data_IF_435592632673
#
_entry.id   IF_435592632673
#
_cell.length_a   1.000
_cell.length_b   1.000
_cell.length_c   1.000
_cell.angle_alpha   90.00
_cell.angle_beta   90.00
_cell.angle_gamma   90.00
#
_symmetry.space_group_name_H-M   'P 1'
#
loop_
_entity.id
_entity.type
_entity.pdbx_description
1 polymer ?
#
# COMPACT_ATOMS: atom_id res chain seq x y z
N UNK A 1 22.41 22.92 15.29
CA UNK A 1 22.23 24.14 16.07
C UNK A 1 22.55 25.18 14.86
N UNK A 2 22.24 26.51 15.63
CA UNK A 2 22.62 27.94 15.15
C UNK A 2 22.61 29.11 15.72
N UNK A 3 23.34 29.81 15.30
CA UNK A 3 24.03 31.15 15.92
C UNK A 3 23.33 32.30 14.87
N UNK A 4 22.55 33.31 15.73
CA UNK A 4 22.02 34.16 14.99
C UNK A 4 23.28 35.84 14.80
N UNK A 5 23.83 36.31 13.99
CA UNK A 5 24.30 37.19 14.82
C UNK A 5 23.96 38.76 14.92
N UNK A 6 24.74 39.98 15.12
CA UNK A 6 23.75 40.95 15.45
C UNK A 6 23.82 41.78 13.89
N UNK A 7 24.88 41.65 13.23
CA UNK A 7 25.15 41.71 11.81
C UNK A 7 24.53 41.18 10.41
N UNK A 8 23.50 40.16 11.28
CA UNK A 8 22.26 39.88 10.12
C UNK A 8 22.56 38.41 9.60
N UNK A 9 23.60 37.96 10.16
CA UNK A 9 24.06 36.29 9.79
C UNK A 9 23.15 35.49 10.49
N UNK A 10 22.46 34.44 9.85
CA UNK A 10 22.68 32.76 10.28
C UNK A 10 23.62 32.16 9.70
N UNK A 11 23.90 31.44 10.87
CA UNK A 11 24.48 30.36 10.86
C UNK A 11 24.02 28.92 11.41
N UNK A 12 24.39 27.96 10.32
CA UNK A 12 23.68 26.54 10.98
C UNK A 12 25.22 25.87 10.89
N UNK A 13 24.82 24.64 11.84
CA UNK A 13 26.09 23.19 11.85
C UNK A 13 25.35 22.25 12.89
N UNK A 14 25.84 21.06 12.44
CA UNK A 14 25.39 19.84 13.13
C UNK A 14 26.33 20.03 14.45
N UNK A 15 26.80 20.38 14.66
CA UNK A 15 28.26 20.22 15.56
C UNK A 15 28.41 21.88 16.29
N UNK A 16 28.95 21.90 17.20
CA UNK A 16 29.47 22.96 18.33
C UNK A 16 30.55 23.23 17.70
N UNK A 17 30.95 24.58 17.67
CA UNK A 17 32.38 24.61 17.29
C UNK A 17 33.14 24.76 15.74
N UNK A 18 32.02 24.46 14.56
CA UNK A 18 32.40 24.41 13.41
C UNK A 18 32.90 26.01 13.14
N UNK A 19 32.51 26.99 13.04
CA UNK A 19 32.84 28.59 12.99
C UNK A 19 33.85 28.80 13.56
N UNK A 20 34.74 28.97 13.40
CA UNK A 20 35.49 29.34 14.08
C UNK A 20 35.99 31.35 13.45
N UNK A 21 35.99 31.70 14.99
CA UNK A 21 36.41 33.09 14.63
C UNK A 21 35.08 34.06 15.01
N UNK A 22 33.83 33.87 15.43
CA UNK A 22 32.50 34.34 15.36
C UNK A 22 33.01 34.63 17.12
N UNK A 23 32.76 36.15 17.76
CA UNK A 23 32.77 36.23 18.92
C UNK A 23 31.46 36.23 19.57
N UNK A 24 31.58 35.70 21.31
CA UNK A 24 30.29 36.25 21.71
C UNK A 24 29.79 37.14 21.42
N UNK A 25 30.09 37.33 21.76
CA UNK A 25 29.95 39.44 21.73
C UNK A 25 29.06 39.53 20.38
N UNK A 26 28.99 39.76 19.39
CA UNK A 26 28.47 39.37 18.29
C UNK A 26 27.34 38.41 17.97
N UNK A 27 26.97 37.07 19.18
CA UNK A 27 26.22 36.90 18.54
C UNK A 27 24.74 37.19 19.19
N UNK A 28 24.01 37.46 18.38
CA UNK A 28 22.56 37.50 19.36
C UNK A 28 21.43 36.53 19.81
N UNK A 29 21.60 35.65 18.90
CA UNK A 29 20.75 34.67 19.28
C UNK A 29 21.86 33.14 19.50
N UNK A 30 21.58 32.26 20.53
CA UNK A 30 22.28 30.68 20.01
C UNK A 30 20.94 29.42 19.98
N UNK A 31 20.67 28.89 19.74
CA UNK A 31 20.00 27.72 19.53
C UNK A 31 19.98 26.68 18.93
N UNK A 32 19.39 25.53 19.30
CA UNK A 32 19.11 24.36 18.88
C UNK A 32 17.62 24.14 18.10
N UNK A 33 17.42 23.56 16.80
CA UNK A 33 16.11 23.11 16.00
C UNK A 33 16.12 21.58 16.90
N UNK A 34 14.91 21.78 17.53
CA UNK A 34 14.13 20.15 18.35
C UNK A 34 13.88 19.55 17.13
N UNK A 35 14.02 17.86 17.30
CA UNK A 35 12.92 17.23 16.94
C UNK A 35 11.28 17.81 16.46
N UNK A 36 10.88 17.90 15.49
CA UNK A 36 9.83 18.31 14.58
C UNK A 36 9.58 19.86 14.84
N UNK A 37 10.56 20.23 15.18
CA UNK A 37 10.36 21.74 14.80
C UNK A 37 11.08 22.83 13.55
N UNK A 38 10.59 23.45 13.03
CA UNK A 38 11.57 24.32 12.32
C UNK A 38 11.83 25.54 12.12
N UNK A 39 12.52 26.16 11.86
CA UNK A 39 13.37 27.74 11.49
C UNK A 39 13.51 27.86 9.92
N UNK A 40 12.85 29.24 9.71
CA UNK A 40 13.36 29.35 8.67
C UNK A 40 13.35 30.86 8.59
N UNK A 41 14.79 31.84 7.77
CA UNK A 41 15.44 32.49 7.66
C UNK A 41 14.35 33.07 6.19
N UNK A 42 13.60 33.98 6.45
CA UNK A 42 13.16 34.49 5.47
C UNK A 42 14.04 35.51 4.84
N UNK A 43 14.58 35.71 3.98
CA UNK A 43 15.99 36.36 3.28
C UNK A 43 15.08 37.85 2.60
N UNK A 44 13.38 37.64 2.14
CA UNK A 44 13.00 38.85 1.29
C UNK A 44 12.92 39.85 2.73
N UNK A 45 12.09 38.88 3.87
CA UNK A 45 11.32 39.94 4.89
C UNK A 45 12.67 40.51 5.97
N UNK A 46 13.21 39.94 6.06
CA UNK A 46 14.74 39.62 6.86
C UNK A 46 14.25 39.64 8.27
N UNK A 47 13.20 38.32 8.36
CA UNK A 47 13.02 37.81 9.34
C UNK A 47 13.15 36.38 9.88
N UNK A 48 13.27 35.90 11.02
CA UNK A 48 13.64 34.54 11.29
C UNK A 48 12.01 34.44 11.84
N UNK A 49 11.46 33.34 11.09
CA UNK A 49 10.18 32.40 11.44
C UNK A 49 10.08 31.29 13.00
N UNK A 50 9.47 31.60 13.30
CA UNK A 50 9.61 30.16 14.34
C UNK A 50 8.51 29.43 14.12
N UNK A 51 8.73 28.18 14.61
CA UNK A 51 8.17 27.04 14.04
C UNK A 51 6.59 26.98 14.30
N UNK A 52 5.85 27.90 15.36
CA UNK A 52 4.56 28.31 15.44
C UNK A 52 4.44 29.14 14.56
N UNK A 53 4.94 29.96 14.41
CA UNK A 53 4.83 30.99 13.22
C UNK A 53 4.28 30.27 11.43
N UNK A 54 5.49 29.50 11.40
CA UNK A 54 5.46 28.80 10.39
C UNK A 54 3.77 27.84 10.34
N UNK A 55 3.85 27.19 10.95
CA UNK A 55 3.14 26.32 11.67
C UNK A 55 1.45 26.91 11.23
N UNK A 56 1.43 27.68 11.45
CA UNK A 56 0.23 28.80 11.60
C UNK A 56 -0.20 29.34 10.60
N UNK A 57 1.23 30.04 10.09
CA UNK A 57 0.73 30.28 8.53
C UNK A 57 0.12 29.46 7.42
N UNK A 58 1.02 28.01 7.39
CA UNK A 58 0.68 27.44 6.62
C UNK A 58 -0.52 26.68 6.69
N UNK A 59 -0.56 26.37 8.05
CA UNK A 59 -1.96 25.85 8.21
C UNK A 59 -3.46 26.63 7.87
N UNK A 60 -3.61 27.97 8.11
CA UNK A 60 -4.63 28.54 8.15
C UNK A 60 -4.40 29.23 6.74
N UNK A 61 -4.02 28.94 5.61
CA UNK A 61 -3.85 29.43 4.58
C UNK A 61 -4.98 28.90 3.46
N UNK A 62 -5.55 27.59 3.91
CA UNK A 62 -6.75 27.58 3.07
C UNK A 62 -7.46 26.58 4.45
N UNK A 63 -8.74 26.40 4.09
CA UNK A 63 -9.59 25.86 4.93
C UNK A 63 -9.55 23.78 4.57
N UNK A 64 -8.35 23.53 5.10
CA UNK A 64 -8.44 22.02 4.78
C UNK A 64 -8.83 21.05 5.56
N UNK A 65 -9.57 21.41 6.38
CA UNK A 65 -10.49 20.91 7.70
C UNK A 65 -11.76 20.55 6.53
N UNK A 66 -11.88 21.48 6.39
CA UNK A 66 -13.58 21.77 5.80
C UNK A 66 -13.71 20.72 4.56
N UNK A 67 -12.10 20.87 3.86
CA UNK A 67 -11.94 20.10 2.50
C UNK A 67 -11.90 18.47 2.88
N UNK A 68 -11.36 18.49 3.94
CA UNK A 68 -11.27 17.23 4.43
C UNK A 68 -12.74 16.62 4.67
N UNK A 69 -13.29 16.92 5.40
CA UNK A 69 -14.63 17.02 5.59
C UNK A 69 -15.54 16.67 5.00
N UNK A 70 -15.69 17.35 3.64
CA UNK A 70 -17.09 17.60 2.37
C UNK A 70 -16.35 16.21 1.79
N UNK A 71 -15.25 16.22 1.51
CA UNK A 71 -14.59 15.29 0.28
C UNK A 71 -13.68 13.78 0.63
N UNK A 72 -12.76 13.75 1.64
CA UNK A 72 -12.70 12.37 2.03
C UNK A 72 -14.28 11.53 2.67
N UNK A 73 -13.78 10.04 1.96
CA UNK A 73 -14.77 9.18 2.59
C UNK A 73 -13.83 8.24 3.18
N UNK A 74 -14.85 7.78 4.18
CA UNK A 74 -14.27 6.34 4.80
C UNK A 74 -14.37 4.96 4.45
N UNK A 75 -14.01 4.11 4.18
CA UNK A 75 -14.68 2.61 3.27
C UNK A 75 -15.46 2.27 4.38
N UNK A 76 -15.25 2.06 5.04
CA UNK A 76 -16.46 1.83 6.68
C UNK A 76 -18.02 2.40 6.29
N UNK A 77 -18.36 3.72 5.76
CA UNK A 77 -19.38 4.44 5.26
C UNK A 77 -20.33 4.18 4.31
N UNK A 78 -18.94 3.69 3.63
CA UNK A 78 -19.66 3.21 1.84
C UNK A 78 -20.81 2.11 2.35
N UNK A 79 -21.53 2.10 1.83
CA UNK A 79 -22.83 1.52 1.32
C UNK A 79 -22.48 0.09 0.98
N UNK A 80 -22.66 -1.76 1.40
CA UNK A 80 -23.00 -2.62 0.88
C UNK A 80 -23.43 -2.95 -0.30
N UNK A 81 -23.34 -2.59 -1.59
CA UNK A 81 -24.05 -3.09 -2.42
C UNK A 81 -24.82 -4.19 -2.62
N UNK A 82 -26.49 -4.16 -2.92
CA UNK A 82 -27.19 -5.18 -3.19
C UNK A 82 -27.04 -6.51 -3.92
N UNK A 83 -25.39 -6.68 -4.17
CA UNK A 83 -25.17 -7.54 -4.68
C UNK A 83 -24.22 -8.95 -3.93
N UNK A 84 -24.29 -10.17 -4.26
CA UNK A 84 -23.60 -11.06 -3.60
C UNK A 84 -22.19 -11.28 -3.66
N UNK A 85 -21.41 -11.41 -2.85
CA UNK A 85 -19.76 -11.89 -3.27
C UNK A 85 -19.88 -12.96 -3.39
N UNK A 86 -19.08 -12.88 -4.93
CA UNK A 86 -18.74 -13.99 -5.33
C UNK A 86 -18.43 -15.35 -4.87
N UNK A 87 -18.91 -16.37 -4.77
CA UNK A 87 -18.18 -17.83 -3.75
C UNK A 87 -18.25 -19.23 -4.74
N UNK A 88 -16.90 -19.78 -4.44
CA UNK A 88 -16.73 -21.04 -5.39
C UNK A 88 -17.02 -22.05 -4.53
N UNK A 89 -17.44 -23.39 -4.98
CA UNK A 89 -17.42 -24.39 -4.53
C UNK A 89 -16.01 -25.05 -4.13
N UNK A 90 -16.40 -26.01 -3.04
CA UNK A 90 -15.29 -26.95 -2.74
C UNK A 90 -14.02 -27.87 -3.42
N UNK A 91 -14.74 -28.08 -4.69
CA UNK A 91 -14.31 -28.51 -5.86
C UNK A 91 -13.55 -27.68 -6.54
N UNK A 92 -13.79 -26.05 -6.65
CA UNK A 92 -13.72 -25.27 -7.69
C UNK A 92 -12.33 -24.54 -6.77
N UNK A 93 -12.62 -24.21 -5.31
CA UNK A 93 -11.84 -23.65 -4.33
C UNK A 93 -9.93 -24.84 -4.13
N UNK A 94 -10.32 -26.03 -4.35
CA UNK A 94 -9.23 -27.15 -4.42
C UNK A 94 -8.60 -27.25 -5.97
N UNK A 95 -9.47 -27.14 -6.98
CA UNK A 95 -8.54 -26.65 -8.35
C UNK A 95 -7.97 -25.23 -8.69
N UNK A 96 -8.23 -24.69 -7.81
CA UNK A 96 -8.37 -23.13 -7.68
C UNK A 96 -6.38 -23.08 -6.56
N UNK A 97 -6.53 -23.57 -5.43
CA UNK A 97 -4.94 -23.71 -5.07
C UNK A 97 -3.99 -24.42 -5.29
N UNK A 98 -4.25 -25.76 -6.22
CA UNK A 98 -3.46 -26.25 -7.33
C UNK A 98 -3.30 -25.48 -8.00
N UNK A 99 -3.68 -25.10 -8.70
CA UNK A 99 -3.49 -23.92 -10.08
C UNK A 99 -2.55 -23.16 -9.08
N UNK A 100 -2.64 -22.18 -8.32
CA UNK A 100 -1.73 -21.06 -7.70
C UNK A 100 -0.84 -21.75 -6.66
N UNK A 101 -0.35 -22.85 -6.81
CA UNK A 101 0.38 -23.63 -6.04
C UNK A 101 0.36 -23.27 -4.85
N UNK A 102 -0.51 -23.60 -3.93
CA UNK A 102 -1.31 -23.46 -2.25
C UNK A 102 -0.30 -24.68 -1.75
N UNK A 103 0.37 -24.90 -1.13
CA UNK A 103 1.35 -26.42 -0.12
C UNK A 103 0.08 -26.51 1.22
N UNK A 104 0.24 -27.92 1.48
CA UNK A 104 -0.23 -28.13 2.58
C UNK A 104 0.09 -27.15 3.51
N UNK A 105 1.04 -26.85 4.24
CA UNK A 105 1.93 -26.31 5.17
C UNK A 105 1.62 -24.56 4.89
N UNK A 106 1.57 -24.21 3.62
CA UNK A 106 1.04 -22.62 3.81
C UNK A 106 -1.14 -22.90 3.96
N UNK A 107 -1.35 -23.86 3.78
CA UNK A 107 -2.53 -24.07 4.34
C UNK A 107 -2.55 -23.93 5.90
N UNK A 108 -2.21 -24.90 6.42
CA UNK A 108 -2.08 -25.40 7.85
C UNK A 108 -1.20 -24.58 8.66
N UNK A 109 -0.16 -24.32 8.40
CA UNK A 109 0.58 -23.49 9.04
C UNK A 109 1.02 -21.71 9.38
N UNK A 110 0.77 -21.50 7.55
CA UNK A 110 0.30 -20.25 7.65
C UNK A 110 -0.97 -19.28 7.61
N UNK A 111 -1.91 -19.50 6.75
CA UNK A 111 -3.75 -19.25 6.69
C UNK A 111 -4.17 -19.74 7.81
N UNK A 112 -4.08 -20.85 8.42
CA UNK A 112 -5.11 -21.30 9.50
C UNK A 112 -4.46 -20.28 10.62
N UNK A 113 -3.25 -20.40 11.01
CA UNK A 113 -2.53 -19.95 12.04
C UNK A 113 -2.61 -18.41 12.33
N UNK A 114 -3.04 -17.58 10.81
CA UNK A 114 -2.85 -16.01 10.86
C UNK A 114 -4.69 -15.69 11.24
N UNK A 115 -5.36 -16.38 10.73
CA UNK A 115 -7.08 -16.93 10.76
C UNK A 115 -7.36 -16.60 12.20
N UNK A 116 -6.20 -17.62 13.21
CA UNK A 116 -6.84 -18.01 14.59
C UNK A 116 -5.99 -16.84 15.35
N UNK A 117 -5.18 -16.44 15.29
CA UNK A 117 -4.15 -15.86 15.94
C UNK A 117 -3.99 -14.65 15.90
N UNK A 118 -4.36 -14.15 14.94
CA UNK A 118 -3.87 -12.83 14.30
C UNK A 118 -2.69 -12.47 13.81
N UNK A 119 -1.44 -13.41 13.82
CA UNK A 119 0.04 -13.24 13.77
C UNK A 119 0.14 -14.08 12.76
N UNK A 120 1.56 -14.01 12.37
CA UNK A 120 2.38 -15.26 11.43
C UNK A 120 2.79 -15.95 12.37
N UNK A 121 2.78 -17.39 12.04
CA UNK A 121 3.20 -18.70 12.42
C UNK A 121 4.76 -18.86 12.88
N UNK A 122 4.56 -19.09 13.58
CA UNK A 122 6.76 -19.06 14.65
C UNK A 122 7.29 -20.45 13.50
N UNK A 123 8.00 -19.69 12.97
CA UNK A 123 8.90 -20.60 12.28
C UNK A 123 10.51 -20.81 12.26
N UNK A 124 11.19 -21.49 11.67
CA UNK A 124 12.57 -21.56 11.80
C UNK A 124 12.77 -20.46 11.14
N UNK A 125 14.20 -19.71 11.24
CA UNK A 125 14.14 -18.29 10.39
C UNK A 125 15.76 -18.63 9.25
N UNK A 126 16.37 -19.94 9.68
CA UNK A 126 17.03 -20.64 8.33
C UNK A 126 16.14 -21.46 7.59
N UNK A 127 16.55 -21.56 6.34
CA UNK A 127 15.76 -21.88 5.08
C UNK A 127 17.00 -22.62 4.45
N UNK A 128 16.86 -23.63 4.67
CA UNK A 128 17.86 -24.66 4.06
C UNK A 128 17.27 -24.78 2.16
N UNK A 129 16.06 -24.00 1.81
CA UNK A 129 15.18 -24.51 0.67
C UNK A 129 16.47 -23.92 -0.40
N UNK A 130 17.47 -24.64 -1.63
CA UNK A 130 17.62 -24.30 -2.71
C UNK A 130 16.90 -22.46 -3.36
N UNK A 131 17.74 -21.78 -3.85
CA UNK A 131 17.34 -20.98 -4.49
C UNK A 131 16.43 -20.91 -5.75
N UNK A 132 15.61 -19.83 -5.71
CA UNK A 132 14.24 -20.37 -6.47
C UNK A 132 14.91 -19.99 -8.11
N UNK A 133 16.07 -19.54 -8.22
CA UNK A 133 16.21 -19.64 -9.70
C UNK A 133 16.83 -21.10 -9.80
N UNK A 134 17.01 -21.81 -8.91
CA UNK A 134 18.17 -23.16 -9.01
C UNK A 134 17.19 -24.62 -8.91
N UNK A 135 15.76 -24.12 -8.46
CA UNK A 135 14.75 -24.82 -8.85
C UNK A 135 14.29 -25.50 -9.53
N UNK A 136 13.75 -26.66 -9.71
CA UNK A 136 13.16 -27.65 -10.46
C UNK A 136 11.58 -27.13 -10.38
N UNK A 137 11.00 -26.74 -9.33
CA UNK A 137 9.88 -26.24 -9.25
C UNK A 137 9.72 -24.89 -9.95
N UNK A 138 8.24 -24.76 -10.52
CA UNK A 138 8.02 -22.95 -10.22
C UNK A 138 7.64 -22.76 -9.27
N UNK A 139 8.28 -21.82 -8.68
CA UNK A 139 8.20 -21.12 -7.40
C UNK A 139 7.51 -20.17 -7.49
N UNK A 140 6.11 -19.18 -6.41
CA UNK A 140 5.63 -18.10 -6.74
C UNK A 140 6.93 -16.72 -7.22
N UNK A 141 6.68 -15.61 -7.57
CA UNK A 141 7.68 -15.02 -8.15
C UNK A 141 8.17 -14.27 -6.72
N UNK A 142 7.37 -13.87 -5.73
CA UNK A 142 7.46 -13.50 -3.98
C UNK A 142 8.74 -14.09 -3.80
N UNK A 143 8.82 -15.66 -4.25
CA UNK A 143 10.60 -16.47 -3.55
C UNK A 143 11.54 -15.74 -3.94
N UNK A 144 11.66 -15.10 -5.26
CA UNK A 144 12.53 -14.40 -5.59
C UNK A 144 13.11 -12.85 -4.50
N UNK A 145 12.27 -12.41 -3.94
CA UNK A 145 12.49 -11.68 -3.07
C UNK A 145 12.46 -11.93 -1.70
N UNK A 146 14.22 -11.64 -1.15
CA UNK A 146 14.47 -11.88 -0.16
C UNK A 146 15.35 -11.16 0.39
N UNK A 147 15.60 -10.65 2.24
CA UNK A 147 16.32 -9.65 2.48
C UNK A 147 17.46 -10.66 2.43
N UNK A 148 18.60 -9.18 1.88
CA UNK A 148 19.82 -9.46 1.99
C UNK A 148 20.79 -9.46 2.46
N UNK A 149 20.39 -8.22 3.61
CA UNK A 149 21.32 -7.86 5.24
C UNK A 149 20.36 -7.92 6.49
N UNK A 150 21.49 -8.12 7.14
CA UNK A 150 20.68 -7.78 8.74
C UNK A 150 20.26 -6.61 8.94
N UNK A 151 18.81 -6.46 9.35
CA UNK A 151 18.48 -5.42 10.18
C UNK A 151 18.13 -5.54 11.55
N UNK A 152 18.52 -4.45 12.40
CA UNK A 152 18.19 -4.42 13.82
C UNK A 152 17.16 -4.75 14.23
N UNK A 153 16.89 -5.73 14.83
CA UNK A 153 15.58 -6.00 15.63
C UNK A 153 14.20 -5.13 16.82
N UNK A 154 15.23 -4.27 16.90
CA UNK A 154 14.25 -2.71 17.58
C UNK A 154 14.63 -1.94 16.93
N UNK A 155 14.42 -1.14 15.58
CA UNK A 155 14.95 0.39 15.16
C UNK A 155 14.92 0.91 15.54
N UNK A 156 15.41 1.75 15.89
CA UNK A 156 15.62 3.31 16.84
C UNK A 156 14.08 4.24 16.25
N UNK A 157 12.80 3.71 16.64
CA UNK A 157 11.80 4.94 16.10
C UNK A 157 11.37 5.38 17.38
N UNK A 158 11.54 6.56 17.10
CA UNK A 158 11.12 7.79 18.70
C UNK A 158 9.11 7.19 18.51
N UNK A 159 8.38 7.52 19.78
CA UNK A 159 7.28 7.69 20.13
C UNK A 159 6.42 8.16 18.35
N UNK A 160 6.84 9.78 18.51
CA UNK A 160 6.30 10.38 17.39
C UNK A 160 6.27 9.77 16.20
N UNK A 161 7.19 9.49 15.92
CA UNK A 161 7.63 8.65 14.05
C UNK A 161 6.49 7.18 14.42
N UNK A 162 6.36 6.73 15.49
CA UNK A 162 5.70 5.39 15.68
C UNK A 162 4.46 5.55 14.63
N UNK A 163 3.61 6.25 15.41
CA UNK A 163 2.48 6.28 14.63
C UNK A 163 2.06 6.58 13.09
N UNK A 164 3.31 7.23 12.05
CA UNK A 164 4.05 7.06 10.71
C UNK A 164 4.17 5.58 10.78
N UNK A 165 5.07 5.51 11.32
CA UNK A 165 6.13 3.94 10.89
C UNK A 165 4.78 2.86 10.75
N UNK A 166 3.74 2.89 11.35
CA UNK A 166 3.45 1.60 11.91
C UNK A 166 2.22 2.23 11.31
N UNK A 167 1.62 2.92 10.67
CA UNK A 167 0.25 2.99 9.48
C UNK A 167 0.30 2.48 9.04
N UNK A 168 -1.29 1.36 8.51
CA UNK A 168 -1.60 1.02 7.31
C UNK A 168 -2.42 1.62 6.82
N UNK A 169 -2.99 2.62 7.14
CA UNK A 169 -3.68 3.54 6.33
C UNK A 169 -3.38 3.93 5.23
N UNK A 170 -4.24 4.12 4.10
CA UNK A 170 -4.14 4.18 2.35
C UNK A 170 -5.09 5.22 1.83
N UNK A 171 -5.30 6.06 0.90
CA UNK A 171 -5.91 6.84 0.35
C UNK A 171 -6.17 6.45 -1.08
N UNK A 172 -7.25 6.04 -1.67
CA UNK A 172 -7.14 5.66 -2.75
C UNK A 172 -8.31 6.54 -3.77
N UNK A 173 -7.86 7.05 -4.59
CA UNK A 173 -8.18 7.99 -5.58
C UNK A 173 -7.62 9.01 -5.99
N UNK A 174 -8.02 9.83 -6.78
CA UNK A 174 -7.10 11.00 -7.44
C UNK A 174 -6.32 11.94 -6.60
N UNK A 175 -5.02 11.51 -6.07
CA UNK A 175 -4.50 12.80 -5.56
C UNK A 175 -4.04 14.02 -6.20
N UNK A 176 -4.09 14.39 -7.90
CA UNK A 176 -4.16 15.41 -8.14
C UNK A 176 -2.77 15.78 -7.84
N UNK A 177 -2.15 17.05 -8.20
CA UNK A 177 -0.86 17.72 -8.06
C UNK A 177 -0.73 18.42 -6.70
N UNK A 178 0.03 17.66 -5.64
CA UNK A 178 0.22 18.27 -3.94
C UNK A 178 1.13 19.40 -4.51
N UNK A 179 1.46 20.18 -5.82
CA UNK A 179 2.39 21.57 -5.90
C UNK A 179 0.73 22.36 -5.92
N UNK A 180 -0.46 21.83 -6.13
CA UNK A 180 -1.46 23.00 -6.53
C UNK A 180 -2.58 22.27 -5.03
N UNK A 181 -2.64 23.02 -4.19
CA UNK A 181 -3.69 23.08 -3.18
C UNK A 181 -4.86 23.24 -3.78
N UNK A 182 -6.21 22.18 -3.87
CA UNK A 182 -7.63 22.59 -4.33
C UNK A 182 -8.53 21.79 -3.51
N UNK A 183 -9.66 21.78 -3.19
CA UNK A 183 -10.58 20.81 -2.82
C UNK A 183 -10.64 19.63 -2.93
N UNK A 184 -10.73 19.93 -5.17
CA UNK A 184 -10.53 18.10 -5.49
C UNK A 184 -9.62 17.03 -4.92
N UNK A 185 -8.26 17.60 -4.94
CA UNK A 185 -7.36 16.90 -4.19
C UNK A 185 -7.69 16.10 -3.02
N UNK A 186 -8.42 16.16 -2.02
CA UNK A 186 -9.54 15.47 -0.53
C UNK A 186 -10.12 14.42 -1.36
N UNK A 187 -10.98 14.40 -2.76
CA UNK A 187 -11.10 13.36 -2.93
C UNK A 187 -11.15 12.22 -3.07
N UNK A 188 -10.63 11.37 -2.51
CA UNK A 188 -10.40 9.96 -1.57
C UNK A 188 -10.91 9.48 -1.13
N UNK A 189 -10.76 7.97 -1.02
CA UNK A 189 -10.65 6.78 -0.11
C UNK A 189 -10.55 6.34 0.71
N UNK A 190 -10.38 7.10 2.09
CA UNK A 190 -9.58 6.38 3.48
C UNK A 190 -9.54 5.00 3.50
N UNK A 191 -8.58 4.03 3.59
CA UNK A 191 -9.14 2.94 4.34
C UNK A 191 -7.88 3.01 5.19
N UNK A 192 -8.32 1.89 6.00
CA UNK A 192 -7.62 1.75 7.24
C UNK A 192 -6.61 0.59 7.42
N UNK A 193 -7.24 -0.55 6.25
CA UNK A 193 -6.21 -1.58 6.19
C UNK A 193 -6.11 -2.19 4.74
N UNK A 194 -4.53 -1.99 4.02
CA UNK A 194 -4.51 -2.04 2.65
C UNK A 194 -4.73 -3.25 2.06
N UNK A 195 -5.20 -4.23 3.44
CA UNK A 195 -5.79 -6.19 3.20
C UNK A 195 -7.46 -5.67 3.24
N UNK A 196 -8.00 -6.07 1.53
CA UNK A 196 -9.77 -5.75 1.98
C UNK A 196 -10.05 -7.16 2.12
N UNK A 197 -11.20 -7.18 2.93
CA UNK A 197 -12.53 -8.35 2.96
C UNK A 197 -12.70 -8.29 1.47
N UNK A 198 -13.78 -9.13 1.09
CA UNK A 198 -14.40 -9.70 -0.01
C UNK A 198 -15.78 -8.54 0.01
N UNK A 199 -16.06 -8.40 1.32
CA UNK A 199 -16.99 -6.88 1.15
C UNK A 199 -16.31 -5.75 0.83
N UNK A 200 -15.17 -5.36 1.54
CA UNK A 200 -15.26 -3.81 1.32
C UNK A 200 -14.52 -3.74 -0.16
N UNK A 201 -14.02 -4.72 -1.03
CA UNK A 201 -13.85 -4.94 -2.21
C UNK A 201 -15.17 -4.43 -2.95
N UNK A 202 -16.08 -5.60 -2.48
CA UNK A 202 -17.38 -5.18 -3.40
C UNK A 202 -17.92 -3.68 -3.14
N UNK A 203 -17.82 -3.22 -1.91
CA UNK A 203 -18.07 -1.88 -1.82
C UNK A 203 -17.55 -0.54 -2.64
N UNK A 204 -15.80 -1.01 -2.89
CA UNK A 204 -15.31 -0.19 -4.01
C UNK A 204 -15.42 -0.46 -5.25
N UNK A 205 -15.80 -1.55 -5.51
CA UNK A 205 -16.68 -1.81 -6.82
C UNK A 205 -17.59 -1.25 -7.39
N UNK A 206 -18.41 -1.09 -6.22
CA UNK A 206 -20.19 -0.27 -5.92
C UNK A 206 -19.96 1.23 -6.41
N UNK A 207 -18.54 1.85 -5.58
CA UNK A 207 -18.73 3.29 -5.59
C UNK A 207 -18.85 3.92 -6.78
N UNK A 208 -19.58 4.96 -6.56
CA UNK A 208 -20.29 6.24 -7.87
C UNK A 208 -20.16 7.54 -7.43
N UNK A 209 -18.79 8.06 -6.78
CA UNK A 209 -18.51 9.36 -6.34
C UNK A 209 -18.13 10.06 -7.26
N UNK A 210 -18.18 11.67 -7.13
CA UNK A 210 -17.22 12.26 -8.02
C UNK A 210 -15.55 11.79 -7.34
N UNK A 211 -14.69 11.45 -8.59
CA UNK A 211 -13.50 11.03 -8.43
C UNK A 211 -12.94 9.63 -7.77
N UNK A 212 -14.03 9.22 -7.81
CA UNK A 212 -14.07 7.41 -7.53
C UNK A 212 -14.86 6.40 -8.60
N UNK A 213 -14.24 6.40 -9.65
CA UNK A 213 -14.76 5.48 -10.69
C UNK A 213 -13.76 4.21 -10.44
N UNK A 214 -14.09 2.74 -10.05
CA UNK A 214 -13.15 1.83 -10.35
C UNK A 214 -13.63 1.02 -11.53
N UNK A 215 -12.77 0.94 -12.22
CA UNK A 215 -12.41 -0.37 -13.25
C UNK A 215 -11.69 -1.92 -13.28
N UNK A 216 -11.98 -2.66 -13.33
CA UNK A 216 -12.22 -4.04 -13.53
C UNK A 216 -11.13 -4.26 -14.78
N UNK A 217 -10.10 -4.64 -14.81
CA UNK A 217 -8.79 -5.00 -15.72
C UNK A 217 -7.88 -6.58 -15.06
N UNK A 218 -8.69 -7.68 -16.18
CA UNK A 218 -8.15 -8.95 -16.11
C UNK A 218 -6.94 -9.04 -16.37
N UNK A 219 -6.10 -9.87 -15.38
CA UNK A 219 -4.80 -10.04 -15.54
C UNK A 219 -4.41 -11.50 -15.61
N UNK A 220 -5.49 -12.04 -16.66
CA UNK A 220 -5.41 -13.64 -16.98
C UNK A 220 -5.30 -13.12 -18.72
N UNK A 221 -4.49 -14.49 -19.15
CA UNK A 221 -4.10 -14.60 -20.42
C UNK A 221 -4.47 -15.79 -21.05
N UNK A 222 -4.85 -16.20 -22.31
CA UNK A 222 -4.68 -17.35 -23.27
C UNK A 222 -3.33 -18.45 -22.78
N UNK A 223 -3.53 -19.96 -22.17
CA UNK A 223 -2.43 -20.55 -21.83
C UNK A 223 -1.17 -20.42 -22.82
N UNK A 224 -1.36 -20.45 -24.35
CA UNK A 224 -0.03 -20.27 -25.30
C UNK A 224 -0.28 -18.91 -25.40
N UNK A 225 -0.45 -17.85 -25.33
CA UNK A 225 -0.02 -16.79 -25.16
C UNK A 225 1.38 -16.34 -24.94
N UNK A 226 2.33 -15.68 -25.49
CA UNK A 226 3.58 -15.41 -24.76
C UNK A 226 3.35 -14.38 -23.27
N UNK A 227 4.04 -14.03 -22.62
CA UNK A 227 3.74 -13.37 -21.69
C UNK A 227 4.14 -11.67 -21.95
N UNK A 228 5.51 -11.40 -22.85
CA UNK A 228 5.45 -9.78 -23.40
C UNK A 228 4.29 -9.56 -24.23
N UNK A 229 3.23 -10.46 -25.28
CA UNK A 229 2.41 -10.37 -25.46
C UNK A 229 1.13 -10.13 -24.75
N UNK A 230 1.19 -10.82 -23.08
CA UNK A 230 0.07 -10.99 -22.56
C UNK A 230 0.15 -9.37 -21.65
N UNK A 231 1.09 -9.23 -21.19
CA UNK A 231 1.63 -7.70 -20.81
C UNK A 231 1.22 -6.29 -21.46
N UNK A 232 1.70 -6.34 -23.34
CA UNK A 232 1.37 -5.57 -23.73
C UNK A 232 -0.68 -5.10 -24.33
N UNK A 233 -1.29 -6.37 -24.10
CA UNK A 233 -2.61 -6.50 -23.77
C UNK A 233 -3.31 -5.55 -22.78
N UNK A 234 -2.10 -5.73 -21.91
CA UNK A 234 -2.84 -5.31 -20.33
C UNK A 234 -2.39 -4.13 -20.19
N UNK A 235 -1.88 -3.29 -20.59
CA UNK A 235 -1.06 -2.13 -20.69
C UNK A 235 -2.65 -1.28 -21.75
N UNK A 236 -2.58 -1.52 -22.77
CA UNK A 236 -3.77 -1.38 -23.92
C UNK A 236 -5.20 -1.20 -23.19
N UNK A 237 -5.41 -2.37 -22.19
CA UNK A 237 -6.61 -2.19 -21.56
C UNK A 237 -6.67 -0.99 -20.46
N UNK A 238 -5.72 -1.17 -19.71
CA UNK A 238 -5.33 -0.14 -18.70
C UNK A 238 -5.49 1.56 -19.27
N UNK A 239 -4.94 1.64 -20.86
CA UNK A 239 -5.12 2.70 -21.53
C UNK A 239 -6.80 2.87 -21.46
N UNK A 240 -7.17 2.21 -22.16
CA UNK A 240 -8.91 2.25 -22.24
C UNK A 240 -9.78 2.35 -21.24
N UNK A 241 -9.41 1.75 -19.54
CA UNK A 241 -10.08 2.17 -18.96
C UNK A 241 -9.97 3.39 -18.30
N UNK A 242 -8.84 3.86 -18.48
CA UNK A 242 -8.41 5.62 -17.84
C UNK A 242 -8.71 6.22 -19.07
N UNK A 243 -8.79 6.18 -20.29
CA UNK A 243 -9.60 7.14 -21.22
C UNK A 243 -10.94 6.87 -20.83
N UNK A 244 -11.65 5.92 -20.51
CA UNK A 244 -13.20 6.05 -20.08
C UNK A 244 -13.31 6.73 -18.73
N UNK A 245 -12.32 7.29 -18.34
CA UNK A 245 -12.32 8.15 -16.75
C UNK A 245 -12.26 7.49 -15.86
N UNK A 246 -11.78 6.27 -15.46
CA UNK A 246 -11.51 5.37 -14.42
C UNK A 246 -10.58 6.27 -13.30
N UNK A 247 -10.85 6.22 -12.32
CA UNK A 247 -9.68 6.81 -11.48
C UNK A 247 -9.32 5.94 -10.08
N UNK A 248 -9.42 4.40 -10.21
CA UNK A 248 -9.34 3.37 -9.77
C UNK A 248 -9.48 2.28 -10.59
N UNK A 249 -7.73 1.30 -10.24
CA UNK A 249 -7.68 0.17 -11.23
C UNK A 249 -7.54 -0.68 -10.65
N UNK A 250 -8.36 -1.78 -10.62
CA UNK A 250 -8.62 -3.20 -9.65
C UNK A 250 -8.08 -4.17 -11.47
N UNK A 251 -7.08 -4.97 -10.73
CA UNK A 251 -6.29 -6.18 -11.29
C UNK A 251 -6.78 -7.54 -10.34
N UNK A 252 -7.47 -8.13 -11.42
CA UNK A 252 -8.20 -9.15 -11.16
C UNK A 252 -7.68 -10.49 -11.65
N UNK A 253 -7.40 -11.70 -11.48
CA UNK A 253 -7.10 -13.06 -11.54
C UNK A 253 -8.24 -13.86 -11.39
N UNK A 254 -9.58 -13.10 -11.41
CA UNK A 254 -10.47 -14.43 -11.40
C UNK A 254 -10.77 -14.52 -12.59
N UNK A 255 -11.60 -15.59 -13.09
CA UNK A 255 -11.41 -16.42 -14.60
C UNK A 255 -10.08 -17.39 -14.99
N UNK A 256 -9.39 -17.98 -14.13
CA UNK A 256 -8.19 -18.69 -14.42
C UNK A 256 -9.24 -19.92 -14.62
N UNK A 257 -9.07 -20.89 -15.62
CA UNK A 257 -9.60 -22.19 -16.26
C UNK A 257 -8.69 -22.74 -17.25
N UNK A 258 -9.18 -23.97 -17.58
CA UNK A 258 -9.00 -24.74 -18.33
C UNK A 258 -7.65 -24.09 -19.73
N UNK A 259 -8.39 -22.68 -20.38
CA UNK A 259 -7.68 -21.86 -21.17
C UNK A 259 -6.97 -20.60 -20.97
N UNK A 260 -7.64 -20.25 -19.32
CA UNK A 260 -6.37 -19.10 -19.11
C UNK A 260 -5.67 -19.36 -17.63
N UNK A 261 -4.65 -18.40 -18.27
CA UNK A 261 -3.82 -18.77 -16.82
C UNK A 261 -3.70 -17.21 -16.02
N UNK A 262 -3.48 -16.96 -15.01
CA UNK A 262 -2.91 -15.49 -14.68
C UNK A 262 -1.64 -15.24 -14.84
N UNK A 263 -1.25 -14.24 -14.93
CA UNK A 263 0.33 -13.63 -15.31
C UNK A 263 0.68 -13.46 -13.61
N UNK A 264 1.27 -13.74 -13.10
CA UNK A 264 2.09 -13.88 -12.04
C UNK A 264 1.60 -12.13 -11.11
N UNK A 265 0.99 -12.50 -10.06
CA UNK A 265 0.01 -11.40 -9.77
C UNK A 265 1.30 -9.65 -9.52
N UNK A 266 2.39 -10.16 -8.44
CA UNK A 266 3.29 -9.40 -8.38
C UNK A 266 3.92 -8.45 -9.36
N UNK A 267 4.35 -9.25 -10.88
CA UNK A 267 4.38 -8.71 -12.40
C UNK A 267 3.55 -8.09 -12.74
N UNK A 268 2.44 -8.44 -12.75
CA UNK A 268 1.66 -7.20 -13.61
C UNK A 268 1.15 -5.88 -12.56
N UNK A 269 1.71 -5.99 -11.16
CA UNK A 269 1.04 -4.95 -10.31
C UNK A 269 2.24 -3.87 -10.50
N UNK A 270 3.54 -4.76 -10.15
CA UNK A 270 4.67 -3.98 -11.03
C UNK A 270 4.71 -3.36 -12.50
N UNK A 271 4.00 -3.79 -13.21
CA UNK A 271 4.86 -3.93 -14.69
C UNK A 271 3.64 -2.65 -14.65
N UNK A 272 2.19 -2.54 -14.58
CA UNK A 272 1.30 -1.60 -14.43
C UNK A 272 1.53 -0.48 -13.80
N UNK A 273 2.30 -0.75 -12.34
CA UNK A 273 2.63 0.67 -11.86
C UNK A 273 3.74 1.48 -12.66
N UNK A 274 5.02 0.61 -12.87
CA UNK A 274 5.89 1.50 -14.06
C UNK A 274 5.31 1.85 -15.25
N UNK A 275 4.22 1.32 -15.47
CA UNK A 275 3.91 2.02 -16.98
C UNK A 275 2.82 3.15 -16.84
N UNK A 276 2.12 3.35 -15.67
CA UNK A 276 1.67 4.09 -14.85
C UNK A 276 2.62 5.71 -14.39
N UNK A 277 3.76 5.18 -13.74
CA UNK A 277 4.85 6.36 -13.52
C UNK A 277 5.45 6.98 -15.66
N UNK A 278 5.49 6.16 -15.86
CA UNK A 278 5.68 6.41 -17.84
C UNK A 278 5.21 7.22 -18.24
N UNK A 279 3.83 6.40 -18.24
CA UNK A 279 2.96 7.66 -19.11
C UNK A 279 2.47 8.96 -17.97
N UNK A 280 2.80 9.11 -17.02
CA UNK A 280 2.12 10.32 -16.34
C UNK A 280 0.86 9.88 -15.64
N UNK A 281 0.53 8.73 -15.32
CA UNK A 281 -1.05 8.61 -14.74
C UNK A 281 -0.82 7.89 -13.49
N UNK A 282 -0.01 7.63 -13.15
CA UNK A 282 0.02 7.22 -11.18
C UNK A 282 -0.50 7.47 -10.28
N UNK A 283 -0.46 9.51 -10.56
CA UNK A 283 -1.14 10.14 -9.54
C UNK A 283 -2.83 9.56 -9.76
N UNK A 284 -3.36 9.37 -10.67
CA UNK A 284 -4.38 9.55 -10.80
C UNK A 284 -5.75 8.11 -10.78
N UNK A 285 -4.33 7.04 -11.04
CA UNK A 285 -5.31 5.89 -10.46
C UNK A 285 -4.43 4.73 -10.07
N UNK A 286 -4.92 4.88 -8.34
CA UNK A 286 -3.94 3.49 -7.84
C UNK A 286 -4.83 2.34 -8.16
N UNK A 287 -3.68 1.84 -7.76
CA UNK A 287 -4.09 -0.33 -7.61
C UNK A 287 -4.52 -0.94 -6.79
N UNK A 288 -5.92 -1.40 -7.08
CA UNK A 288 -5.98 -2.47 -6.37
C UNK A 288 -5.77 -3.94 -6.84
N UNK A 289 -5.31 -4.66 -6.19
CA UNK A 289 -5.22 -6.11 -6.52
C UNK A 289 -6.10 -7.32 -6.20
N UNK A 290 -6.64 -7.88 -6.81
CA UNK A 290 -7.84 -8.81 -6.46
C UNK A 290 -6.98 -10.12 -6.70
N UNK A 291 -6.58 -11.12 -5.91
CA UNK A 291 -6.27 -12.28 -7.09
C UNK A 291 -6.35 -13.41 -5.44
N UNK A 292 -5.62 -14.56 -6.45
CA UNK A 292 -5.79 -15.69 -6.10
C UNK A 292 -4.24 -16.26 -4.88
N UNK A 293 -3.62 -15.13 -5.50
CA UNK A 293 -1.72 -16.01 -5.51
C UNK A 293 -1.63 -15.31 -3.81
N UNK A 294 -1.95 -14.39 -3.70
CA UNK A 294 -1.00 -13.66 -2.27
C UNK A 294 -1.92 -14.36 -0.89
N UNK A 295 -1.05 -14.55 -0.29
CA UNK A 295 -1.38 -15.64 1.19
C UNK A 295 -0.40 -15.39 2.49
N UNK A 296 0.62 -14.99 2.57
CA UNK A 296 1.67 -14.49 3.65
C UNK A 296 2.30 -13.27 3.89
N UNK A 297 2.70 -12.76 5.04
CA UNK A 297 2.41 -11.33 4.99
C UNK A 297 3.95 -10.72 3.75
N UNK A 298 4.74 -11.67 3.64
CA UNK A 298 6.13 -11.74 2.65
C UNK A 298 5.38 -11.15 1.24
N UNK A 299 4.21 -11.88 0.31
CA UNK A 299 3.57 -11.40 -0.36
C UNK A 299 2.72 -10.22 -0.33
N UNK A 300 1.99 -9.90 0.55
CA UNK A 300 1.55 -8.51 0.96
C UNK A 300 2.22 -7.43 0.60
N UNK A 301 3.36 -7.52 1.40
CA UNK A 301 4.52 -6.20 1.56
C UNK A 301 5.37 -6.03 0.36
N UNK A 302 5.09 -7.59 -0.06
CA UNK A 302 6.06 -7.01 -1.61
C UNK A 302 5.06 -6.36 -2.70
N UNK A 303 4.12 -6.81 -2.72
CA UNK A 303 2.90 -6.08 -3.37
C UNK A 303 2.68 -4.73 -3.19
N UNK A 304 2.71 -4.59 -2.06
CA UNK A 304 2.50 -3.28 -1.55
C UNK A 304 3.83 -2.39 -2.00
N UNK A 305 5.25 -2.54 -2.00
CA UNK A 305 6.32 -1.90 -2.07
C UNK A 305 6.23 -2.15 -3.36
N UNK A 306 5.97 -2.76 -4.56
CA UNK A 306 5.84 -2.85 -6.09
C UNK A 306 4.49 -1.87 -6.36
N UNK A 307 3.71 -1.25 -6.18
CA UNK A 307 2.92 -0.14 -6.47
C UNK A 307 1.50 -0.43 -5.75
N UNK A 308 1.07 -1.88 -5.21
CA UNK A 308 -0.15 -2.15 -5.17
C UNK A 308 -0.98 -0.82 -3.83
N UNK A 309 -2.07 -0.17 -3.82
CA UNK A 309 -2.29 0.40 -3.02
C UNK A 309 -3.36 -0.56 -1.58
N UNK A 310 -3.95 -1.79 -2.22
CA UNK A 310 -4.25 -2.70 -1.27
C UNK A 310 -4.96 -3.76 -2.11
N UNK A 311 -4.90 -4.93 -1.29
CA UNK A 311 -5.22 -5.86 -1.89
C UNK A 311 -6.40 -6.95 -1.53
N UNK A 312 -7.02 -7.44 -1.59
CA UNK A 312 -7.59 -8.54 -1.35
C UNK A 312 -7.46 -9.97 -2.08
N UNK A 313 -7.16 -11.11 -1.10
CA UNK A 313 -6.59 -12.58 -1.32
C UNK A 313 -7.72 -13.43 -1.46
N UNK A 314 -8.84 -13.19 -2.30
CA UNK A 314 -9.70 -13.96 -2.24
C UNK A 314 -9.92 -15.18 -2.26
N UNK A 315 -8.95 -15.75 -2.89
CA UNK A 315 -8.80 -17.45 -2.60
C UNK A 315 -8.20 -17.76 -1.00
N UNK A 316 -7.52 -16.98 -0.37
CA UNK A 316 -7.22 -17.37 1.25
C UNK A 316 -8.56 -16.73 2.00
N UNK A 317 -9.57 -15.97 1.84
CA UNK A 317 -11.02 -15.48 2.46
C UNK A 317 -11.66 -17.07 1.80
N UNK A 318 -11.48 -17.58 0.72
CA UNK A 318 -12.09 -18.94 0.42
C UNK A 318 -11.82 -20.26 1.14
N UNK A 319 -10.34 -20.22 1.41
CA UNK A 319 -9.86 -21.01 2.01
C UNK A 319 -9.92 -21.27 3.60
N UNK A 320 -10.56 -20.09 4.34
CA UNK A 320 -9.94 -19.96 5.58
C UNK A 320 -12.10 -20.27 5.86
N UNK A 321 -12.89 -20.01 4.63
CA UNK A 321 -14.28 -20.35 4.29
C UNK A 321 -14.16 -21.51 4.69
N UNK A 322 -13.55 -22.56 4.13
CA UNK A 322 -13.67 -24.14 3.87
C UNK A 322 -13.63 -24.55 5.23
N UNK A 323 -12.58 -23.91 5.79
CA UNK A 323 -11.54 -24.66 7.22
C UNK A 323 -12.85 -24.44 8.51
N UNK A 324 -13.60 -23.29 8.43
CA UNK A 324 -14.56 -22.75 9.38
C UNK A 324 -15.61 -23.80 8.85
N UNK A 325 -16.41 -24.33 7.72
CA UNK A 325 -16.85 -24.98 7.47
C UNK A 325 -17.01 -26.49 7.91
N UNK A 326 -15.29 -26.82 7.80
CA UNK A 326 -15.05 -28.00 8.27
C UNK A 326 -14.68 -28.69 9.23
N UNK A 327 -14.96 -27.14 10.33
CA UNK A 327 -14.46 -27.45 11.67
C UNK A 327 -13.34 -27.58 11.85
N UNK A 328 -12.49 -26.89 11.24
CA UNK A 328 -10.99 -26.87 11.42
C UNK A 328 -10.11 -25.03 12.01
N UNK A 329 -11.20 -24.84 12.43
CA UNK A 329 -11.05 -23.26 12.51
C UNK A 329 -12.34 -23.39 13.25
N UNK A 330 -12.27 -23.07 15.14
CA UNK A 330 -12.94 -22.78 15.97
C UNK A 330 -13.54 -21.77 16.32
N UNK A 331 -14.31 -20.57 15.07
CA UNK A 331 -14.06 -19.32 15.28
C UNK A 331 -15.17 -18.80 14.33
N UNK A 332 -15.93 -17.74 14.42
CA UNK A 332 -16.64 -17.35 13.25
C UNK A 332 -16.00 -17.26 11.96
N UNK A 333 -16.76 -17.06 10.80
CA UNK A 333 -15.64 -17.43 9.45
C UNK A 333 -14.89 -15.59 9.48
N UNK A 334 -15.90 -14.01 9.67
CA UNK A 334 -15.95 -13.03 10.21
C UNK A 334 -14.99 -12.53 10.85
N UNK A 335 -15.25 -13.07 11.92
CA UNK A 335 -13.84 -12.73 12.95
C UNK A 335 -12.42 -13.57 12.47
N UNK A 336 -12.49 -15.10 11.75
CA UNK A 336 -11.14 -15.61 11.19
C UNK A 336 -10.56 -14.56 9.79
N UNK A 337 -11.30 -13.82 8.94
CA UNK A 337 -10.96 -13.43 7.97
C UNK A 337 -10.69 -11.90 8.42
N UNK A 338 -11.02 -11.25 9.44
CA UNK A 338 -10.76 -9.94 9.96
C UNK A 338 -9.31 -10.24 11.08
N UNK A 339 -9.26 -11.43 11.63
CA UNK A 339 -7.58 -11.83 12.16
C UNK A 339 -6.92 -11.70 10.76
N UNK A 340 -6.77 -12.29 9.88
CA UNK A 340 -5.97 -13.14 8.61
C UNK A 340 -5.55 -11.28 8.19
N UNK A 341 -6.68 -10.57 8.01
CA UNK A 341 -6.47 -9.32 6.76
C UNK A 341 -5.29 -8.18 8.11
#
# INVERSE_FOLDING_TARGET
RYYITRDGYLYLSSEVGVLQGIREEQILEKGRIHPGKMLVADTVRQKILTDDEIKETYASRQPYGEWLDQHMMELKDLKIPNKKVEQYTKEECARLRKAFGYSYEEYHDSIRTMALNGTEGITSMGVDTPLAALSNKQPLLFSYFKQRFAQVTNPPIDAVREKIVTNTSVYIGKEGNILKEQPENCQVLKVNNPILSDTDLLKIKGVRQPGLYPAEVMITCMKHMSLKIALERLFIEVDRVYMDGASILILTDRGVDETHVAIPSLLAVSAVHHYLVRTKKSTVMPIILESAEPREVHHFATLLGYGASAVNPYLAHETIREMVEDGLLEKDYYAAVHDYD
#
